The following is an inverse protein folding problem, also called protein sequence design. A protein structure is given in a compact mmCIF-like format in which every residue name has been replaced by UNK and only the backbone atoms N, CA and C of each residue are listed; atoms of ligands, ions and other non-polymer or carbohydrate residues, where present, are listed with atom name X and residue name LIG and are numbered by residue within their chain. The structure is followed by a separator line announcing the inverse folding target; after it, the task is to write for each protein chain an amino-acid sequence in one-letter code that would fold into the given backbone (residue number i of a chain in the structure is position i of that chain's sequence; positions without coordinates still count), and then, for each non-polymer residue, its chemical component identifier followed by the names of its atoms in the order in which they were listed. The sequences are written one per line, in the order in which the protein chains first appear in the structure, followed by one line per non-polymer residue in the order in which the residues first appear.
data_IF_588872461056
#
_entry.id   IF_588872461056
#
_cell.length_a   1.000
_cell.length_b   1.000
_cell.length_c   1.000
_cell.angle_alpha   90.00
_cell.angle_beta   90.00
_cell.angle_gamma   90.00
#
_symmetry.space_group_name_H-M   'P 1'
#
loop_
_entity.id
_entity.type
_entity.pdbx_description
1 polymer ?
#
# COMPACT_ATOMS: atom_id res chain seq x y z
N UNK A 1 11.19 -7.72 -23.67
CA UNK A 1 12.04 -7.04 -22.73
C UNK A 1 12.66 -7.87 -22.04
N UNK A 2 14.06 -7.63 -21.67
CA UNK A 2 15.10 -8.28 -20.91
C UNK A 2 14.45 -8.73 -19.48
N UNK A 3 15.20 -9.66 -19.00
CA UNK A 3 15.20 -10.08 -17.40
C UNK A 3 15.67 -8.93 -16.83
N UNK A 4 14.62 -7.67 -16.40
CA UNK A 4 14.88 -6.91 -15.15
C UNK A 4 15.79 -8.40 -13.86
N UNK A 5 17.18 -8.24 -13.16
CA UNK A 5 17.35 -8.70 -12.66
C UNK A 5 16.66 -8.62 -11.02
N UNK A 6 15.40 -9.30 -11.26
CA UNK A 6 14.12 -9.40 -9.74
C UNK A 6 15.13 -10.12 -8.50
N UNK A 7 15.04 -9.10 -7.63
CA UNK A 7 15.57 -9.97 -6.34
C UNK A 7 14.35 -11.23 -6.21
N UNK A 8 15.04 -12.54 -6.10
CA UNK A 8 14.95 -13.64 -5.48
C UNK A 8 13.99 -14.23 -5.07
N UNK A 9 13.51 -12.98 -3.42
CA UNK A 9 12.18 -13.19 -3.24
C UNK A 9 11.18 -12.26 -3.35
N UNK A 10 11.39 -11.39 -4.24
CA UNK A 10 10.23 -10.94 -5.33
C UNK A 10 10.34 -11.65 -6.44
N UNK A 11 10.99 -12.29 -7.36
CA UNK A 11 10.31 -13.44 -8.18
C UNK A 11 9.55 -14.81 -7.23
N UNK A 12 10.00 -15.31 -6.50
CA UNK A 12 9.56 -16.56 -5.32
C UNK A 12 8.62 -15.94 -5.25
N UNK A 13 8.05 -14.87 -4.42
CA UNK A 13 6.63 -14.80 -4.13
C UNK A 13 5.56 -14.31 -5.42
N UNK A 14 5.87 -13.61 -6.52
CA UNK A 14 4.95 -13.80 -7.71
C UNK A 14 4.83 -14.55 -8.21
N UNK A 15 6.06 -15.67 -8.56
CA UNK A 15 5.59 -17.26 -8.90
C UNK A 15 4.83 -18.04 -7.70
N UNK A 16 4.77 -17.61 -6.59
CA UNK A 16 4.11 -18.33 -6.21
C UNK A 16 2.29 -18.21 -5.83
N UNK A 17 2.35 -17.07 -5.84
CA UNK A 17 0.55 -16.22 -6.06
C UNK A 17 0.79 -16.80 -7.59
N UNK A 18 1.31 -16.55 -8.91
CA UNK A 18 0.19 -17.27 -10.09
C UNK A 18 0.05 -18.33 -10.15
N UNK A 19 1.27 -19.17 -9.31
CA UNK A 19 1.06 -20.97 -9.53
C UNK A 19 -0.10 -21.11 -8.97
N UNK A 20 -0.58 -20.63 -7.83
CA UNK A 20 -1.84 -20.51 -6.89
C UNK A 20 -2.89 -20.67 -7.48
N UNK A 21 -2.85 -18.73 -8.18
CA UNK A 21 -4.09 -18.73 -9.01
C UNK A 21 -4.61 -19.67 -10.30
N UNK A 22 -2.93 -20.17 -10.71
CA UNK A 22 -3.47 -21.23 -12.00
C UNK A 22 -4.42 -22.53 -11.21
N UNK A 23 -3.47 -23.02 -10.32
CA UNK A 23 -4.54 -23.70 -9.58
C UNK A 23 -5.77 -23.97 -9.18
N UNK A 24 -6.12 -22.46 -8.54
CA UNK A 24 -7.28 -22.17 -8.48
C UNK A 24 -8.69 -22.18 -9.80
N UNK A 25 -7.92 -21.33 -11.14
CA UNK A 25 -8.56 -21.31 -12.24
C UNK A 25 -8.74 -22.99 -12.93
N UNK A 26 -7.78 -24.00 -12.30
CA UNK A 26 -7.76 -25.15 -12.43
C UNK A 26 -9.24 -26.04 -11.61
N UNK A 27 -10.16 -25.49 -10.55
CA UNK A 27 -11.19 -25.89 -10.03
C UNK A 27 -9.80 -26.92 -8.66
N UNK A 28 -9.45 -26.39 -8.33
CA UNK A 28 -8.16 -26.98 -7.29
C UNK A 28 -8.23 -26.17 -6.04
N UNK A 29 -8.87 -25.26 -6.13
CA UNK A 29 -8.73 -24.30 -4.75
C UNK A 29 -9.08 -25.17 -3.04
N UNK A 30 -8.56 -24.93 -2.68
CA UNK A 30 -8.07 -26.10 -1.35
C UNK A 30 -7.49 -27.09 -0.88
N UNK A 31 -7.63 -27.60 -2.18
CA UNK A 31 -6.79 -28.95 -2.21
C UNK A 31 -5.31 -28.94 -2.69
N UNK A 32 -5.00 -30.88 -2.38
CA UNK A 32 -3.87 -30.29 -2.21
C UNK A 32 -2.70 -30.06 -3.45
N UNK A 33 -2.01 -29.62 -3.66
CA UNK A 33 -0.64 -29.15 -4.61
C UNK A 33 -0.97 -30.35 -5.16
N UNK A 34 -0.60 -31.94 -5.05
CA UNK A 34 -0.32 -33.00 -5.59
C UNK A 34 -1.10 -33.34 -5.89
N UNK A 35 -2.57 -33.08 -5.78
CA UNK A 35 -3.88 -33.69 -6.55
C UNK A 35 -3.96 -32.83 -8.05
N UNK A 36 -3.21 -31.47 -8.10
CA UNK A 36 -3.39 -30.34 -9.56
C UNK A 36 -2.33 -30.90 -9.95
N UNK A 37 -1.30 -31.83 -9.58
CA UNK A 37 -0.05 -31.77 -10.32
C UNK A 37 0.08 -33.24 -10.79
N UNK A 38 -0.96 -34.17 -10.22
CA UNK A 38 -1.48 -34.98 -10.92
C UNK A 38 -2.57 -34.96 -11.95
N UNK A 39 -3.11 -33.74 -12.04
CA UNK A 39 -4.39 -33.81 -12.78
C UNK A 39 -3.61 -33.00 -14.13
N UNK A 40 -2.29 -32.12 -14.01
CA UNK A 40 -1.88 -31.45 -14.74
C UNK A 40 -0.91 -33.07 -15.35
N UNK A 41 -0.65 -34.27 -14.84
CA UNK A 41 0.86 -35.05 -15.35
C UNK A 41 -0.49 -36.40 -15.81
N UNK A 42 -1.60 -36.27 -15.77
CA UNK A 42 -2.16 -37.99 -16.10
C UNK A 42 -3.64 -37.63 -16.23
N UNK A 43 -4.15 -36.22 -15.90
CA UNK A 43 -5.67 -36.03 -16.02
C UNK A 43 -6.19 -36.62 -17.36
N UNK A 44 -7.35 -36.32 -17.61
CA UNK A 44 -8.26 -36.45 -18.71
C UNK A 44 -8.65 -35.07 -19.49
N UNK A 45 -8.64 -34.19 -19.12
CA UNK A 45 -8.78 -32.62 -19.22
C UNK A 45 -7.64 -32.35 -19.94
N UNK A 46 -8.15 -30.74 -20.69
CA UNK A 46 -6.96 -29.80 -21.61
C UNK A 46 -6.00 -29.65 -19.97
N UNK A 47 -6.05 -29.99 -19.47
CA UNK A 47 -4.70 -29.71 -17.85
C UNK A 47 -3.45 -30.70 -18.31
N UNK A 48 -3.49 -31.85 -19.21
CA UNK A 48 -2.26 -32.98 -19.69
C UNK A 48 -1.81 -31.92 -20.27
N UNK A 49 -1.50 -30.84 -21.04
CA UNK A 49 -0.97 -30.17 -21.81
C UNK A 49 0.42 -29.29 -20.97
N UNK A 50 -0.59 -29.34 -19.70
CA UNK A 50 0.31 -28.63 -18.51
C UNK A 50 1.41 -29.69 -17.94
N UNK A 51 1.32 -31.11 -18.14
CA UNK A 51 1.74 -31.54 -17.65
C UNK A 51 3.72 -32.23 -17.15
N UNK A 52 4.37 -31.50 -18.61
CA UNK A 52 5.76 -31.40 -18.48
C UNK A 52 6.33 -30.52 -17.66
N UNK A 53 5.49 -29.21 -16.97
CA UNK A 53 6.07 -28.03 -16.10
C UNK A 53 6.21 -28.61 -15.03
N UNK A 54 7.38 -27.58 -13.74
CA UNK A 54 8.07 -28.00 -12.67
C UNK A 54 6.61 -27.43 -11.45
N UNK A 55 5.80 -27.84 -11.86
CA UNK A 55 4.68 -27.50 -10.98
C UNK A 55 4.95 -27.18 -9.34
N UNK A 56 5.32 -28.17 -8.84
CA UNK A 56 5.73 -28.44 -7.56
C UNK A 56 6.87 -27.55 -7.26
N UNK A 57 8.13 -27.19 -8.32
CA UNK A 57 8.97 -26.05 -8.15
C UNK A 57 8.03 -24.41 -8.23
N UNK A 58 6.97 -24.32 -9.22
CA UNK A 58 6.48 -22.85 -9.28
C UNK A 58 5.25 -22.84 -8.12
N UNK A 59 4.68 -23.83 -7.45
CA UNK A 59 4.06 -24.16 -6.37
C UNK A 59 4.71 -23.33 -4.82
N UNK A 60 5.91 -23.67 -4.64
CA UNK A 60 6.71 -23.47 -4.01
C UNK A 60 7.92 -22.05 -3.98
N UNK A 61 7.67 -21.61 -5.52
CA UNK A 61 8.54 -20.15 -5.68
C UNK A 61 10.12 -20.27 -5.59
N UNK A 62 10.28 -21.86 -5.88
CA UNK A 62 11.81 -22.22 -6.30
C UNK A 62 12.06 -22.59 -7.53
N UNK A 63 11.54 -22.32 -8.62
CA UNK A 63 11.80 -22.33 -9.90
C UNK A 63 10.83 -20.96 -10.59
N UNK A 64 11.36 -20.32 -11.47
CA UNK A 64 10.80 -19.30 -12.05
C UNK A 64 9.94 -19.73 -13.46
N UNK A 65 9.23 -19.86 -13.87
CA UNK A 65 8.41 -20.02 -15.25
C UNK A 65 8.93 -19.24 -16.39
N UNK A 66 9.13 -19.51 -17.48
CA UNK A 66 10.06 -18.74 -18.88
C UNK A 66 8.56 -17.96 -19.48
N UNK A 67 8.93 -17.07 -20.14
CA UNK A 67 7.53 -16.85 -20.82
C UNK A 67 6.73 -17.48 -21.50
N UNK A 68 7.51 -18.33 -22.26
CA UNK A 68 6.57 -19.82 -23.20
C UNK A 68 5.89 -20.40 -22.53
N UNK A 69 6.36 -20.90 -21.10
CA UNK A 69 5.50 -21.58 -20.18
C UNK A 69 4.06 -21.36 -19.79
N UNK A 70 4.48 -19.31 -19.57
CA UNK A 70 3.06 -18.42 -18.86
C UNK A 70 2.24 -18.60 -20.31
N UNK A 71 2.80 -18.28 -21.41
CA UNK A 71 2.13 -18.47 -22.41
C UNK A 71 1.08 -20.04 -22.73
N UNK A 72 1.75 -20.90 -22.38
CA UNK A 72 1.18 -22.22 -22.87
C UNK A 72 0.20 -22.40 -21.54
N UNK A 73 0.39 -22.07 -20.27
CA UNK A 73 -0.79 -22.21 -19.24
C UNK A 73 -1.67 -21.06 -19.91
N UNK A 74 -1.53 -19.66 -20.11
CA UNK A 74 -2.67 -18.90 -20.73
C UNK A 74 -3.18 -19.32 -21.69
N UNK A 75 -3.14 -20.20 -22.90
CA UNK A 75 -3.81 -21.08 -23.83
C UNK A 75 -4.60 -21.83 -23.39
N UNK A 76 -4.60 -22.51 -21.93
CA UNK A 76 -5.10 -23.78 -21.35
C UNK A 76 -6.51 -23.32 -20.48
N UNK A 77 -5.51 -22.15 -19.74
CA UNK A 77 -6.40 -21.79 -18.62
C UNK A 77 -6.03 -19.99 -18.89
N UNK A 78 -7.26 -19.34 -19.41
CA UNK A 78 -7.33 -18.03 -20.11
C UNK A 78 -7.53 -17.17 -18.43
N UNK A 79 -6.61 -15.85 -18.80
CA UNK A 79 -6.82 -14.76 -18.11
C UNK A 79 -5.64 -15.09 -16.82
N UNK A 80 -4.97 -16.09 -16.99
CA UNK A 80 -3.89 -16.17 -15.58
C UNK A 80 -2.61 -15.86 -15.67
N UNK A 81 -2.28 -15.41 -16.83
CA UNK A 81 -1.20 -14.57 -17.47
C UNK A 81 -0.78 -12.97 -16.62
N UNK A 82 -1.70 -12.64 -16.84
CA UNK A 82 -2.31 -11.09 -15.79
C UNK A 82 -1.48 -11.17 -14.65
N UNK A 83 -1.86 -12.04 -13.87
CA UNK A 83 -1.44 -12.87 -12.19
C UNK A 83 0.21 -12.56 -12.41
N UNK A 84 0.54 -13.06 -13.10
CA UNK A 84 2.69 -13.14 -12.66
C UNK A 84 3.02 -11.89 -13.41
N UNK A 85 2.33 -10.90 -14.25
CA UNK A 85 2.60 -9.75 -15.26
C UNK A 85 2.74 -8.61 -14.42
N UNK A 86 1.22 -8.78 -13.81
CA UNK A 86 0.89 -7.07 -12.95
C UNK A 86 0.85 -7.55 -11.30
N UNK A 87 0.09 -8.42 -10.81
CA UNK A 87 0.17 -9.15 -9.99
C UNK A 87 -1.55 -9.00 -9.10
N UNK A 88 -1.94 -9.20 -7.86
CA UNK A 88 -3.91 -9.16 -7.30
C UNK A 88 -4.39 -7.71 -8.00
N UNK A 89 -5.86 -8.45 -8.79
CA UNK A 89 -6.89 -7.75 -8.81
C UNK A 89 -6.51 -6.79 -10.20
N UNK A 90 -4.69 -7.39 -11.43
CA UNK A 90 -4.47 -6.74 -12.01
C UNK A 90 -3.86 -5.12 -12.00
N UNK A 91 -2.88 -5.06 -10.61
CA UNK A 91 -2.62 -3.93 -10.26
C UNK A 91 -1.34 -4.12 -10.54
N UNK A 92 -0.40 -3.30 -11.28
CA UNK A 92 1.09 -3.49 -11.24
C UNK A 92 2.61 -3.42 -10.15
N UNK A 93 1.43 -4.35 -9.45
CA UNK A 93 2.09 -4.49 -8.43
C UNK A 93 3.76 -4.93 -8.20
N UNK A 94 4.14 -5.92 -9.13
CA UNK A 94 5.33 -6.46 -9.17
C UNK A 94 6.27 -5.77 -9.84
N UNK A 95 6.09 -4.78 -10.59
CA UNK A 95 6.82 -3.62 -11.05
C UNK A 95 7.47 -2.41 -10.31
N UNK A 96 6.61 -1.88 -9.41
CA UNK A 96 6.43 -0.91 -8.29
C UNK A 96 7.58 -1.74 -7.53
N UNK A 97 7.24 -2.86 -7.18
CA UNK A 97 7.92 -3.11 -5.71
C UNK A 97 9.59 -3.48 -5.79
N UNK A 98 9.73 -3.41 -7.74
CA UNK A 98 10.99 -4.24 -7.86
C UNK A 98 11.71 -2.88 -7.55
N UNK A 99 13.75 -3.67 -7.31
CA UNK A 99 14.04 -2.93 -6.99
C UNK A 99 14.78 -1.64 -6.92
N UNK A 100 14.53 -1.05 -8.49
CA UNK A 100 14.58 0.48 -8.78
C UNK A 100 13.28 1.08 -8.53
N UNK A 101 12.33 0.06 -8.23
CA UNK A 101 10.64 0.64 -8.54
C UNK A 101 11.21 1.57 -10.47
N UNK A 102 9.71 1.00 -10.54
CA UNK A 102 9.68 1.44 -12.27
C UNK A 102 8.81 2.86 -11.98
N UNK A 103 9.48 3.47 -11.73
CA UNK A 103 9.26 5.00 -11.43
C UNK A 103 7.93 5.71 -12.44
N UNK A 104 8.20 5.33 -13.93
CA UNK A 104 7.15 6.29 -14.87
C UNK A 104 5.68 4.91 -14.07
N UNK A 105 5.57 3.76 -14.26
CA UNK A 105 4.55 3.21 -13.53
C UNK A 105 4.14 3.49 -12.25
N UNK A 106 5.11 4.01 -11.40
CA UNK A 106 4.36 4.09 -10.16
C UNK A 106 4.03 5.84 -10.09
N UNK A 107 4.38 6.66 -10.94
CA UNK A 107 4.25 7.94 -11.61
C UNK A 107 2.63 7.55 -11.97
N UNK A 108 2.85 6.88 -12.67
CA UNK A 108 1.08 6.92 -13.63
C UNK A 108 0.13 6.15 -12.95
N UNK A 109 0.74 5.06 -12.24
CA UNK A 109 -0.31 4.58 -10.28
C UNK A 109 -1.00 5.87 -10.20
N UNK A 110 -0.15 6.45 -9.71
CA UNK A 110 -0.47 7.83 -8.55
C UNK A 110 -1.13 8.97 -9.50
N UNK A 111 -0.62 9.16 -10.30
CA UNK A 111 -1.36 10.60 -10.98
C UNK A 111 -2.90 10.16 -11.27
N UNK A 112 -3.41 8.36 -11.71
CA UNK A 112 -4.38 8.22 -11.94
C UNK A 112 -5.34 8.02 -10.88
N UNK A 113 -4.60 7.61 -9.44
CA UNK A 113 -5.66 7.33 -8.51
C UNK A 113 -6.12 8.78 -7.50
N UNK A 114 -5.20 9.59 -8.25
CA UNK A 114 -5.11 10.89 -8.03
C UNK A 114 -6.49 11.86 -8.68
N UNK A 115 -6.29 11.35 -10.21
CA UNK A 115 -7.21 12.52 -11.04
C UNK A 115 -8.50 11.21 -10.95
N UNK A 116 -8.53 10.35 -10.46
CA UNK A 116 -10.37 9.60 -10.39
C UNK A 116 -11.01 10.24 -9.34
N UNK A 117 -10.16 10.96 -8.29
CA UNK A 117 -10.92 11.49 -7.36
C UNK A 117 -10.76 12.70 -7.20
N UNK A 118 -9.87 13.67 -7.72
CA UNK A 118 -9.89 15.29 -7.86
C UNK A 118 -9.46 15.38 -9.21
N UNK A 119 -9.96 15.05 -10.70
CA UNK A 119 -9.85 15.24 -11.76
C UNK A 119 -8.32 15.52 -12.40
N UNK A 120 -8.48 16.37 -13.37
CA UNK A 120 -7.27 16.62 -14.38
C UNK A 120 -6.31 17.69 -13.99
N UNK A 121 -7.01 18.36 -12.75
CA UNK A 121 -6.35 19.27 -12.39
C UNK A 121 -5.04 19.03 -11.58
N UNK A 122 -4.77 17.78 -10.81
CA UNK A 122 -3.71 16.98 -10.60
C UNK A 122 -2.53 16.91 -11.40
N UNK A 123 -2.69 16.96 -12.65
CA UNK A 123 -1.28 17.26 -13.69
C UNK A 123 -0.42 17.90 -13.64
N UNK A 124 -1.24 19.03 -12.96
CA UNK A 124 -0.63 20.87 -12.51
C UNK A 124 0.25 20.66 -11.02
N UNK A 125 -0.21 19.58 -10.29
CA UNK A 125 0.25 19.69 -8.87
C UNK A 125 1.55 18.97 -8.86
N UNK A 126 2.94 19.24 -8.28
CA UNK A 126 3.77 18.52 -7.78
C UNK A 126 3.68 17.48 -7.04
N UNK A 127 5.06 16.87 -6.64
CA UNK A 127 4.61 15.60 -6.43
C UNK A 127 4.21 15.71 -4.47
N UNK A 128 4.74 16.76 -3.95
CA UNK A 128 4.47 17.26 -2.44
C UNK A 128 2.95 17.36 -2.47
N UNK A 129 2.25 18.02 -3.41
CA UNK A 129 0.69 18.35 -3.20
C UNK A 129 0.07 16.84 -3.84
N UNK A 130 0.77 16.01 -4.80
CA UNK A 130 0.23 14.71 -4.94
C UNK A 130 -0.05 13.96 -3.27
N UNK A 131 0.90 13.75 -2.85
CA UNK A 131 1.80 12.92 -1.60
C UNK A 131 0.34 13.20 -0.33
N UNK A 132 0.33 14.89 -0.14
CA UNK A 132 -1.11 15.19 0.13
C UNK A 132 -2.30 15.15 0.33
N UNK A 133 -2.67 15.13 -0.85
CA UNK A 133 -4.20 14.74 -0.80
C UNK A 133 -4.22 13.21 -1.49
N UNK A 134 -3.17 12.31 -1.77
CA UNK A 134 -3.37 11.05 -1.76
C UNK A 134 -3.67 10.34 -0.11
N UNK A 135 -2.72 11.32 0.48
CA UNK A 135 -3.08 10.32 2.09
C UNK A 135 -3.60 11.27 2.87
N UNK A 136 -4.59 12.42 2.12
CA UNK A 136 -5.58 12.76 3.28
C UNK A 136 -6.86 12.01 2.98
N UNK A 137 -7.30 10.98 2.48
CA UNK A 137 -8.17 9.94 2.53
C UNK A 137 -8.53 8.97 3.81
N UNK A 138 -6.90 8.51 4.42
CA UNK A 138 -6.68 8.10 5.03
C UNK A 138 -6.94 8.88 6.26
N UNK A 139 -6.51 9.54 6.83
CA UNK A 139 -6.67 10.59 7.45
C UNK A 139 -7.88 11.52 7.98
N UNK A 140 -9.04 10.79 7.57
CA UNK A 140 -10.86 11.22 7.69
C UNK A 140 -11.09 10.81 9.01
N UNK A 141 -10.16 10.72 10.12
CA UNK A 141 -10.83 10.34 11.18
C UNK A 141 -11.08 11.72 12.34
N UNK A 142 -11.68 11.51 13.26
CA UNK A 142 -12.17 12.29 13.93
C UNK A 142 -11.06 13.01 15.03
N UNK A 143 -10.43 14.03 15.01
CA UNK A 143 -9.45 14.96 15.51
C UNK A 143 -9.31 14.16 17.28
N UNK A 144 -10.59 14.25 17.97
CA UNK A 144 -10.73 14.68 18.97
C UNK A 144 -10.17 13.05 19.92
N UNK A 145 -10.97 11.89 19.55
CA UNK A 145 -10.71 11.08 20.17
C UNK A 145 -9.43 10.53 19.38
N UNK A 146 -8.92 10.54 18.64
CA UNK A 146 -7.31 10.20 18.02
C UNK A 146 -6.14 11.08 19.18
N UNK A 147 -6.33 12.43 19.29
CA UNK A 147 -5.83 12.76 20.48
C UNK A 147 -5.72 11.93 21.56
N UNK A 148 -6.95 12.07 21.93
CA UNK A 148 -7.15 11.53 23.53
C UNK A 148 -6.31 9.67 23.47
N UNK A 149 -6.53 9.30 22.89
CA UNK A 149 -5.91 7.92 22.45
C UNK A 149 -4.41 8.09 22.83
N UNK A 150 -3.66 9.12 21.86
CA UNK A 150 -2.24 9.64 21.21
C UNK A 150 -1.20 10.15 23.08
N UNK A 151 -2.30 10.49 24.23
CA UNK A 151 -2.02 10.77 25.43
C UNK A 151 -1.74 9.50 26.20
N UNK A 152 -2.26 8.50 26.02
CA UNK A 152 -2.23 7.58 26.48
C UNK A 152 -1.09 6.67 26.47
N UNK A 153 -1.00 6.04 25.02
CA UNK A 153 0.33 5.91 24.31
C UNK A 153 1.50 6.52 24.80
N UNK A 154 2.65 5.53 25.13
CA UNK A 154 3.92 5.60 26.24
C UNK A 154 5.04 5.62 25.16
N UNK A 155 5.79 6.90 25.30
CA UNK A 155 7.01 6.41 24.61
C UNK A 155 8.43 6.33 25.37
N UNK A 156 9.33 6.14 25.19
CA UNK A 156 10.31 6.21 25.90
C UNK A 156 11.59 7.08 25.34
N UNK A 157 11.95 7.48 26.41
CA UNK A 157 12.96 8.96 25.98
C UNK A 157 14.15 8.82 26.95
N UNK A 158 15.04 8.48 26.87
CA UNK A 158 16.43 7.82 27.57
C UNK A 158 15.81 6.61 28.58
N UNK A 159 15.92 6.95 29.87
CA UNK A 159 15.41 5.81 30.97
C UNK A 159 13.97 5.92 31.09
N UNK A 160 13.34 7.29 30.77
CA UNK A 160 11.96 7.81 30.57
C UNK A 160 10.70 7.00 30.27
N UNK A 161 9.63 7.00 31.02
CA UNK A 161 8.60 6.57 29.99
C UNK A 161 7.34 7.97 30.11
N UNK A 162 7.18 8.59 29.26
CA UNK A 162 6.72 9.82 28.74
C UNK A 162 5.53 9.60 27.78
N UNK A 163 3.68 10.09 27.97
CA UNK A 163 3.02 10.09 27.23
C UNK A 163 4.13 10.34 25.46
N UNK A 164 2.96 9.79 24.61
CA UNK A 164 3.90 10.35 23.40
C UNK A 164 3.10 11.57 22.85
N UNK A 165 2.08 11.96 23.69
CA UNK A 165 1.43 13.81 23.22
C UNK A 165 1.45 14.19 24.93
N UNK A 166 1.83 14.89 25.52
CA UNK A 166 1.46 15.65 27.14
C UNK A 166 0.16 16.49 26.87
N UNK A 167 -0.55 16.49 27.52
CA UNK A 167 -1.89 17.25 27.93
C UNK A 167 -1.30 18.66 27.90
N UNK A 168 -2.18 19.44 26.47
CA UNK A 168 -2.20 20.42 26.11
C UNK A 168 -1.18 21.21 25.54
N UNK A 169 0.15 20.00 25.01
CA UNK A 169 0.90 20.07 24.12
C UNK A 169 0.54 20.61 22.90
N UNK A 170 1.22 21.56 22.05
CA UNK A 170 0.81 22.30 21.09
C UNK A 170 0.67 21.00 19.70
N UNK A 171 0.11 20.69 18.88
CA UNK A 171 -0.08 19.72 18.32
C UNK A 171 0.38 20.31 16.19
N UNK A 172 0.73 19.17 15.55
CA UNK A 172 1.19 20.09 14.30
C UNK A 172 0.31 20.60 13.49
N UNK A 173 -0.88 20.70 14.14
CA UNK A 173 -2.20 21.11 12.87
C UNK A 173 -2.98 22.35 14.16
N UNK A 174 -2.12 22.78 15.46
CA UNK A 174 -2.99 23.50 16.43
C UNK A 174 -3.03 25.05 15.72
N UNK A 175 -2.43 25.59 15.24
CA UNK A 175 -2.25 26.92 14.54
C UNK A 175 -3.78 27.04 13.79
N UNK A 176 -4.05 25.86 13.25
CA UNK A 176 -5.12 25.63 12.05
C UNK A 176 -6.33 25.55 13.46
N UNK A 177 -6.21 25.28 14.09
CA UNK A 177 -7.37 24.63 14.92
C UNK A 177 -7.33 26.25 16.01
N UNK A 178 -6.45 27.19 16.44
CA UNK A 178 -7.04 28.37 16.86
C UNK A 178 -7.63 29.27 15.85
N UNK A 179 -7.23 29.13 14.36
CA UNK A 179 -7.96 29.65 13.32
C UNK A 179 -9.20 29.55 13.22
N UNK A 180 -9.57 27.92 13.26
CA UNK A 180 -11.06 27.75 13.38
C UNK A 180 -11.75 27.71 14.94
N UNK A 181 -11.26 28.37 16.06
CA UNK A 181 -11.56 28.76 17.20
C UNK A 181 -12.19 29.90 17.43
N UNK A 182 -11.25 30.90 16.11
CA UNK A 182 -11.65 32.37 15.94
C UNK A 182 -12.54 32.71 14.95
N UNK A 183 -13.06 31.65 14.13
CA UNK A 183 -13.96 31.76 13.37
C UNK A 183 -13.33 32.11 11.84
N UNK A 184 -12.04 32.28 11.83
CA UNK A 184 -11.30 32.58 10.94
C UNK A 184 -11.41 31.40 9.36
N UNK A 185 -11.60 30.72 9.96
CA UNK A 185 -11.34 29.31 8.48
C UNK A 185 -12.31 28.25 9.24
N UNK A 186 -13.75 28.00 8.13
CA UNK A 186 -14.38 26.65 8.47
C UNK A 186 -14.55 25.93 8.33
N UNK A 187 -13.95 24.92 8.27
CA UNK A 187 -13.70 23.53 7.78
C UNK A 187 -14.56 23.04 7.89
N UNK A 188 -15.22 21.91 7.30
CA UNK A 188 -16.06 20.60 6.89
C UNK A 188 -16.09 20.06 8.23
N UNK A 189 -17.54 20.07 8.73
CA UNK A 189 -17.91 19.15 10.15
C UNK A 189 -19.04 18.10 9.82
N UNK A 190 -18.60 17.15 10.56
CA UNK A 190 -19.33 16.34 10.93
C UNK A 190 -20.14 16.17 12.13
N UNK A 191 -21.21 16.94 12.21
CA UNK A 191 -22.12 17.05 13.59
C UNK A 191 -20.94 18.54 14.44
N UNK A 192 -20.37 17.85 15.19
CA UNK A 192 -19.60 18.59 16.63
C UNK A 192 -18.01 18.13 16.23
N UNK A 193 -18.21 17.07 15.47
CA UNK A 193 -16.66 16.67 14.94
C UNK A 193 -15.35 17.31 13.84
N UNK A 194 -14.28 17.93 14.26
CA UNK A 194 -13.32 17.76 13.52
C UNK A 194 -12.73 16.96 13.09
N UNK A 195 -13.01 16.71 11.95
CA UNK A 195 -12.08 15.91 10.80
C UNK A 195 -10.75 16.07 10.65
N UNK A 196 -9.61 15.72 10.80
CA UNK A 196 -8.46 15.67 10.51
C UNK A 196 -7.96 15.61 9.12
N UNK A 197 -8.90 14.95 8.47
CA UNK A 197 -8.59 15.53 6.61
C UNK A 197 -9.15 17.11 5.96
N UNK A 198 -10.14 17.10 6.76
CA UNK A 198 -11.14 18.19 7.13
C UNK A 198 -10.17 19.77 7.40
N UNK A 199 -9.14 19.99 8.63
CA UNK A 199 -8.59 20.74 8.95
C UNK A 199 -7.22 20.58 8.54
N UNK A 200 -6.43 19.46 6.89
CA UNK A 200 -5.61 20.00 7.17
C UNK A 200 -5.87 20.40 5.62
N UNK A 201 -7.25 20.05 5.06
CA UNK A 201 -7.29 20.38 3.45
C UNK A 201 -7.59 21.99 3.60
N UNK A 202 -7.75 22.51 4.35
CA UNK A 202 -7.49 23.88 5.18
C UNK A 202 -6.62 25.05 4.74
N UNK A 203 -5.30 24.42 4.92
CA UNK A 203 -3.89 24.48 5.12
C UNK A 203 -3.07 25.63 3.44
N UNK A 204 -3.01 26.34 3.40
CA UNK A 204 -2.45 26.82 2.07
C UNK A 204 -1.09 25.57 1.58
N UNK A 205 -1.02 25.89 0.58
CA UNK A 205 -0.36 24.79 -0.08
C UNK A 205 1.02 24.62 0.80
N UNK A 206 1.80 25.73 0.46
CA UNK A 206 2.68 26.39 1.47
C UNK A 206 3.01 25.56 3.18
N UNK A 207 2.18 25.41 3.55
CA UNK A 207 1.73 24.39 5.05
C UNK A 207 1.65 23.07 4.83
N UNK A 208 0.55 22.70 3.49
CA UNK A 208 -0.21 21.59 3.74
C UNK A 208 1.04 20.32 4.16
N UNK A 209 2.61 20.30 3.33
CA UNK A 209 3.57 19.23 3.47
C UNK A 209 4.40 19.35 4.43
N UNK A 210 4.28 20.82 5.15
CA UNK A 210 4.89 21.13 6.46
C UNK A 210 4.57 20.23 7.64
N UNK A 211 2.87 20.32 7.64
CA UNK A 211 1.89 19.79 8.62
C UNK A 211 1.71 18.40 8.40
N UNK A 212 1.68 17.89 7.31
CA UNK A 212 1.80 16.57 7.05
C UNK A 212 3.11 15.73 7.58
N UNK A 213 4.32 16.57 7.38
CA UNK A 213 5.66 15.76 7.71
C UNK A 213 5.54 16.05 9.10
N UNK A 214 4.83 17.09 9.60
CA UNK A 214 5.44 17.24 11.20
C UNK A 214 4.43 16.21 11.80
N UNK A 215 3.16 15.67 11.17
CA UNK A 215 2.06 14.53 11.77
C UNK A 215 2.51 13.49 11.98
N UNK A 216 2.95 13.38 10.38
CA UNK A 216 3.92 12.11 10.49
C UNK A 216 5.01 11.54 11.59
N UNK A 217 6.06 12.88 11.64
CA UNK A 217 7.09 12.81 12.64
C UNK A 217 6.64 12.80 14.15
N UNK A 218 5.93 13.90 14.52
CA UNK A 218 4.92 13.07 15.45
C UNK A 218 4.50 11.65 15.91
N UNK A 219 3.67 11.35 15.23
CA UNK A 219 2.79 9.81 15.51
C UNK A 219 3.32 9.31 14.62
N UNK A 220 4.37 9.11 13.70
CA UNK A 220 4.43 7.59 13.14
C UNK A 220 3.88 7.07 12.67
N UNK A 221 3.91 5.68 13.05
CA UNK A 221 3.17 4.33 12.41
C UNK A 221 1.95 4.46 13.18
N UNK A 222 1.50 4.93 14.34
CA UNK A 222 0.48 4.87 15.29
C UNK A 222 -0.85 6.13 14.90
N UNK A 223 -0.17 6.60 13.53
CA UNK A 223 -1.36 7.69 13.00
C UNK A 223 -1.99 6.44 11.80
N UNK A 224 -1.38 5.56 11.12
CA UNK A 224 -1.67 4.49 10.19
C UNK A 224 -2.49 3.46 11.13
N UNK A 225 -1.75 2.98 11.77
CA UNK A 225 -2.31 1.73 12.88
C UNK A 225 -3.83 2.44 13.33
N UNK A 226 -4.21 3.46 13.89
CA UNK A 226 -5.21 4.32 14.23
C UNK A 226 -6.00 4.46 13.23
N UNK A 227 -6.09 4.82 12.14
CA UNK A 227 -6.51 4.88 11.32
C UNK A 227 -7.28 3.56 10.85
N UNK A 228 -6.21 2.70 10.58
CA UNK A 228 -6.73 1.34 10.04
C UNK A 228 -7.24 0.28 10.84
N UNK A 229 -7.28 0.80 12.52
CA UNK A 229 -8.50 -0.30 13.06
C UNK A 229 -9.65 0.54 13.11
N UNK A 230 -9.62 1.85 12.47
CA UNK A 230 -10.90 2.70 12.44
C UNK A 230 -11.90 2.49 11.36
N UNK A 231 -11.12 1.57 10.04
CA UNK A 231 -10.91 1.47 8.68
C UNK A 231 -11.61 0.04 9.08
N UNK A 232 -11.03 -0.80 9.87
CA UNK A 232 -11.73 -2.12 9.80
C UNK A 232 -12.90 -2.43 11.09
N UNK A 233 -13.52 -1.03 11.79
CA UNK A 233 -14.59 -0.90 12.87
C UNK A 233 -15.67 -0.31 11.84
N UNK A 234 -15.33 0.05 10.23
CA UNK A 234 -16.35 0.84 9.43
C UNK A 234 -16.29 1.77 9.05
N UNK A 235 -15.27 2.24 9.65
CA UNK A 235 -15.30 3.71 9.27
C UNK A 235 -14.90 4.21 7.53
N UNK A 236 -15.69 5.14 6.62
CA UNK A 236 -15.31 4.99 5.20
C UNK A 236 -13.94 5.77 5.12
N UNK A 237 -12.60 5.15 5.37
CA UNK A 237 -11.36 5.73 5.23
C UNK A 237 -10.49 4.82 3.81
N UNK A 238 -9.79 5.86 3.19
CA UNK A 238 -9.18 5.64 1.93
C UNK A 238 -8.45 4.19 1.68
N UNK A 239 -8.16 2.86 2.50
CA UNK A 239 -7.59 2.24 2.21
C UNK A 239 -8.39 1.40 1.38
N UNK A 240 -7.20 0.76 0.71
CA UNK A 240 -7.34 0.11 -0.58
C UNK A 240 -6.85 -0.53 -1.19
N UNK A 241 -6.35 -1.89 -1.84
CA UNK A 241 -5.38 -2.99 -3.11
C UNK A 241 -4.38 -1.42 -3.84
N UNK A 242 -5.40 -0.51 -4.86
CA UNK A 242 -4.94 0.25 -5.10
C UNK A 242 -4.01 1.18 -4.34
N UNK A 243 -4.74 2.24 -3.41
CA UNK A 243 -4.40 2.64 -2.13
C UNK A 243 -2.74 2.33 -1.71
N UNK A 244 -2.50 1.17 -1.40
CA UNK A 244 -1.82 0.45 -0.81
C UNK A 244 -0.17 0.34 -2.09
N UNK A 245 -0.91 -0.38 -3.39
CA UNK A 245 -0.14 -0.47 -4.21
C UNK A 245 0.20 1.00 -4.90
N UNK A 246 0.05 2.18 -5.13
CA UNK A 246 0.12 3.47 -5.30
C UNK A 246 1.16 4.20 -4.07
N UNK A 247 0.83 3.84 -2.63
CA UNK A 247 1.83 3.95 -1.59
C UNK A 247 3.28 3.51 -1.66
N UNK A 248 3.39 2.38 -2.08
CA UNK A 248 4.25 1.61 -2.34
C UNK A 248 5.10 2.16 -3.42
N UNK A 249 4.67 2.67 -4.42
CA UNK A 249 4.97 3.15 -5.62
C UNK A 249 5.66 4.53 -4.70
N UNK A 250 5.23 5.63 -4.00
CA UNK A 250 5.89 6.81 -3.83
C UNK A 250 7.44 6.50 -2.62
N UNK A 251 8.21 5.02 -2.67
CA UNK A 251 9.15 5.08 -2.40
C UNK A 251 10.03 5.58 -3.46
N UNK A 252 10.09 4.84 -4.63
CA UNK A 252 11.09 4.66 -6.17
C UNK A 252 10.43 6.71 -6.30
N UNK A 253 8.99 7.12 -6.14
CA UNK A 253 9.29 8.59 -6.54
C UNK A 253 9.73 9.51 -5.84
N UNK A 254 9.60 9.16 -4.37
CA UNK A 254 10.38 10.52 -3.56
C UNK A 254 11.42 10.15 -3.15
N UNK A 255 12.57 9.51 -4.01
CA UNK A 255 14.25 9.20 -4.30
C UNK A 255 14.01 10.08 -5.14
N UNK A 256 13.49 9.59 -6.44
CA UNK A 256 14.04 10.28 -8.25
C UNK A 256 14.08 11.74 -7.97
N UNK A 257 12.74 12.28 -6.67
CA UNK A 257 12.66 14.20 -6.32
C UNK A 257 13.93 14.28 -5.35
N UNK A 258 14.65 13.72 -4.79
CA UNK A 258 15.59 13.61 -3.90
C UNK A 258 15.07 14.81 -2.50
N UNK A 259 13.95 14.48 -1.85
CA UNK A 259 12.86 15.10 -1.17
C UNK A 259 13.52 14.51 -0.11
N UNK A 260 14.12 14.54 1.22
CA UNK A 260 14.14 14.23 2.08
C UNK A 260 12.48 13.89 3.12
N UNK A 261 12.37 14.77 3.09
CA UNK A 261 10.71 15.31 3.63
C UNK A 261 9.64 13.86 2.95
N UNK A 262 9.26 13.63 2.35
CA UNK A 262 8.96 13.38 1.33
C UNK A 262 9.22 11.50 1.46
N UNK A 263 10.53 11.41 1.45
CA UNK A 263 11.02 10.13 1.50
C UNK A 263 10.70 9.45 2.64
N UNK A 264 10.40 10.61 3.99
CA UNK A 264 10.26 10.22 5.50
C UNK A 264 9.02 10.09 5.60
N UNK A 265 7.99 10.74 4.72
CA UNK A 265 5.80 10.14 4.57
C UNK A 265 6.25 8.87 3.98
N UNK A 266 6.72 8.74 3.25
CA UNK A 266 6.87 7.69 1.96
C UNK A 266 7.18 6.35 2.96
N UNK A 267 8.32 6.32 3.77
CA UNK A 267 8.87 5.31 4.85
C UNK A 267 7.59 5.16 5.43
N UNK A 268 7.27 6.14 6.58
CA UNK A 268 6.28 5.72 8.01
C UNK A 268 4.83 5.37 7.14
N UNK A 269 4.47 6.00 6.28
CA UNK A 269 3.14 5.59 5.20
C UNK A 269 3.25 3.73 5.45
N UNK A 270 4.25 3.37 4.10
CA UNK A 270 4.83 2.16 3.91
C UNK A 270 4.80 1.28 5.28
N UNK A 271 5.84 1.85 6.17
CA UNK A 271 6.07 0.85 7.72
C UNK A 271 4.54 0.82 8.11
N UNK A 272 3.88 1.72 8.27
CA UNK A 272 2.59 1.56 9.04
C UNK A 272 1.70 0.73 8.16
N UNK A 273 1.47 0.98 6.71
CA UNK A 273 0.71 -0.30 6.42
C UNK A 273 1.15 -1.93 5.93
N UNK A 274 2.19 -1.87 6.67
CA UNK A 274 2.72 -3.23 6.54
C UNK A 274 2.39 -3.79 8.17
N UNK A 275 1.78 -3.05 9.20
CA UNK A 275 1.12 -3.59 10.35
C UNK A 275 -0.30 -4.38 10.23
N UNK A 276 -0.99 -3.95 9.35
CA UNK A 276 -2.55 -4.94 8.85
C UNK A 276 -3.07 -4.61 8.24
N UNK A 277 -2.76 -3.60 7.13
CA UNK A 277 -3.49 -2.85 6.07
C UNK A 277 -2.88 -4.26 5.15
N UNK A 278 -1.67 -3.84 4.50
CA UNK A 278 -1.24 -4.94 3.39
C UNK A 278 -2.25 -6.73 3.66
N UNK A 279 -2.08 -7.18 4.66
CA UNK A 279 -2.55 -8.27 4.71
C UNK A 279 -4.40 -8.23 4.51
N UNK A 280 -4.95 -7.06 5.29
CA UNK A 280 -6.25 -6.91 4.83
C UNK A 280 -6.72 -6.94 3.71
N UNK A 281 -6.07 -6.11 3.09
CA UNK A 281 -6.85 -5.13 1.50
C UNK A 281 -6.09 -6.45 0.55
N UNK A 282 -4.78 -6.92 0.77
CA UNK A 282 -4.10 -7.83 -0.16
C UNK A 282 -3.82 -9.25 -0.05
N UNK A 283 -5.13 -9.69 0.70
CA UNK A 283 -5.08 -10.82 1.26
C UNK A 283 -4.44 -12.11 0.36
N UNK A 284 -3.89 -12.17 -0.70
CA UNK A 284 -3.68 -12.78 -2.02
C UNK A 284 -2.18 -12.78 -1.98
N UNK A 285 -2.05 -12.23 -0.69
CA UNK A 285 0.09 -12.27 -1.26
C UNK A 285 0.39 -10.86 -0.04
N UNK A 286 -0.43 -10.72 0.97
CA UNK A 286 -0.37 -9.98 1.99
C UNK A 286 0.61 -10.26 2.85
N UNK A 287 1.06 -11.24 3.71
CA UNK A 287 2.07 -11.53 4.15
C UNK A 287 3.63 -12.13 3.92
N UNK A 288 3.43 -12.39 2.54
CA UNK A 288 5.08 -12.33 1.89
C UNK A 288 5.08 -10.74 1.41
N UNK A 289 4.27 -10.12 0.76
CA UNK A 289 4.45 -8.31 0.72
C UNK A 289 4.62 -7.92 1.49
N UNK A 290 4.09 -7.78 2.94
CA UNK A 290 4.68 -7.04 4.19
C UNK A 290 6.01 -7.49 4.70
N UNK A 291 6.38 -8.66 4.53
CA UNK A 291 7.81 -8.92 4.62
C UNK A 291 8.80 -8.47 3.40
N UNK A 292 8.17 -8.47 2.52
CA UNK A 292 9.06 -8.33 1.00
C UNK A 292 9.14 -6.72 1.60
N UNK A 293 8.43 -6.18 1.64
CA UNK A 293 8.46 -4.31 2.19
C UNK A 293 9.46 -3.92 2.90
N UNK A 294 8.96 -4.42 4.61
CA UNK A 294 9.80 -4.28 5.60
C UNK A 294 11.24 -4.67 5.73
N UNK A 295 11.68 -5.67 4.73
CA UNK A 295 12.94 -6.07 4.47
C UNK A 295 13.55 -4.75 3.69
N UNK A 296 13.27 -3.98 2.84
CA UNK A 296 13.68 -3.02 2.16
C UNK A 296 13.31 -1.42 2.11
N UNK A 297 12.31 -1.55 3.45
CA UNK A 297 12.38 0.05 3.74
C UNK A 297 13.52 0.17 5.21
N UNK A 298 15.12 -0.67 5.29
CA UNK A 298 15.52 -0.68 6.05
C UNK A 298 17.15 -0.28 5.10
#
# INVERSE_FOLDING_TARGET
MSHGNWPKELVAMRTRYWAQLVKQAAGFEGKKDQEFIDACKYGNTNLVELGGMTWAGFLSGKNNPLYKSIDLVEKVLPGTAMNFYKGPRGLELWKIIADSGNVETAEELFNNTLVEEYGNEVNSWDLSQKVFWFILPILAFPVAPFVEEMTKEIKIVGDKKVPLIQEGEELPWSDILHLVDRGSINPPMNGEEIFLSSLLAVCDDTRKIYTLENTFSTFGLKLISYAFDRYKEGDDLGFSATFIVAALGLIPLTKKVNNNSLQNIAKLLVEGLTLGAIDYEVPEVGPDLADYVKGRLL
#
